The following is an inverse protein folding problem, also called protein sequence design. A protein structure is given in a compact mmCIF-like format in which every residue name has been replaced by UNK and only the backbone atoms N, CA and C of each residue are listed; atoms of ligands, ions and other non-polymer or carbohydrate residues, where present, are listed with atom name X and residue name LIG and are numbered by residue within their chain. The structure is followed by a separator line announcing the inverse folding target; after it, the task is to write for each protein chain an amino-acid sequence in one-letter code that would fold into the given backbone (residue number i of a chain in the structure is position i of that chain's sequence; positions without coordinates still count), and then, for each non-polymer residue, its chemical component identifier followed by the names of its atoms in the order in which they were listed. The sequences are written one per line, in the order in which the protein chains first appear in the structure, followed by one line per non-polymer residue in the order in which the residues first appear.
data_IF_876067298324
#
_entry.id   IF_876067298324
#
_cell.length_a   1.000
_cell.length_b   1.000
_cell.length_c   1.000
_cell.angle_alpha   90.00
_cell.angle_beta   90.00
_cell.angle_gamma   90.00
#
_symmetry.space_group_name_H-M   'P 1'
#
loop_
_entity.id
_entity.type
_entity.pdbx_description
1 polymer ?
#
# COMPACT_ATOMS: atom_id res chain seq x y z
N UNK A 1 46.31 6.86 44.78
CA UNK A 1 45.21 6.14 43.68
C UNK A 1 44.77 6.96 42.62
N UNK A 2 45.81 7.56 41.52
CA UNK A 2 45.79 6.58 40.02
C UNK A 2 44.79 5.96 39.83
N UNK A 3 43.48 6.09 38.66
CA UNK A 3 44.37 6.68 37.30
C UNK A 3 43.18 7.39 36.63
N UNK A 4 43.51 7.92 35.33
CA UNK A 4 42.66 8.81 34.57
C UNK A 4 41.64 8.25 33.64
N UNK A 5 41.00 8.75 32.62
CA UNK A 5 40.64 9.14 31.47
C UNK A 5 39.15 8.98 31.25
N UNK A 6 38.39 9.48 30.38
CA UNK A 6 38.95 9.93 29.16
C UNK A 6 37.24 10.70 28.73
N UNK A 7 37.81 11.89 27.75
CA UNK A 7 36.54 12.32 27.17
C UNK A 7 35.82 11.16 25.96
N UNK A 8 34.36 10.98 26.27
CA UNK A 8 34.21 10.44 24.65
C UNK A 8 33.25 11.77 24.43
N UNK A 9 33.14 12.56 23.63
CA UNK A 9 32.13 12.96 22.76
C UNK A 9 31.37 12.30 22.20
N UNK A 10 30.09 11.73 22.09
CA UNK A 10 29.46 10.96 20.78
C UNK A 10 28.76 12.17 20.09
N UNK A 11 29.53 12.77 19.42
CA UNK A 11 28.83 13.80 18.61
C UNK A 11 28.34 12.44 17.17
N UNK A 12 27.29 11.96 17.50
CA UNK A 12 26.05 11.38 16.53
C UNK A 12 25.78 12.48 15.43
N UNK A 13 27.17 12.41 14.64
CA UNK A 13 25.98 13.01 13.19
C UNK A 13 25.57 11.61 12.46
N UNK A 14 24.51 12.19 13.17
CA UNK A 14 23.11 11.21 11.78
C UNK A 14 23.06 11.90 11.36
N UNK A 15 23.60 11.61 9.87
CA UNK A 15 23.90 12.20 8.38
C UNK A 15 22.34 10.61 7.88
N UNK A 16 21.39 11.51 8.59
CA UNK A 16 20.21 10.75 8.12
C UNK A 16 19.99 10.83 6.59
N UNK A 17 19.99 10.51 5.68
CA UNK A 17 19.69 10.08 4.80
C UNK A 17 17.97 10.25 4.89
N UNK A 18 17.15 10.69 5.09
CA UNK A 18 15.58 10.98 5.08
C UNK A 18 15.08 10.18 4.14
N UNK A 19 14.92 8.60 4.13
CA UNK A 19 14.50 7.99 3.14
C UNK A 19 13.17 8.78 3.20
N UNK A 20 12.95 9.27 2.55
CA UNK A 20 11.44 10.21 2.20
C UNK A 20 10.48 9.16 2.00
N UNK A 21 9.54 8.92 2.93
CA UNK A 21 8.80 7.74 2.92
C UNK A 21 8.13 7.74 1.48
N UNK A 22 8.34 6.34 0.75
CA UNK A 22 7.94 5.89 -0.59
C UNK A 22 6.42 5.41 -1.05
N UNK A 23 5.65 5.52 0.11
CA UNK A 23 4.13 5.31 0.32
C UNK A 23 3.80 6.75 0.64
N UNK A 24 2.70 6.44 0.14
CA UNK A 24 2.01 8.25 0.10
C UNK A 24 0.43 8.01 0.39
N UNK A 25 0.37 6.83 1.34
CA UNK A 25 -0.90 6.47 1.98
C UNK A 25 -1.06 7.24 3.28
N UNK A 26 -2.17 8.18 3.28
CA UNK A 26 -2.19 9.29 4.37
C UNK A 26 -1.81 8.22 5.65
N UNK A 27 -1.40 9.55 6.76
CA UNK A 27 -1.58 8.53 8.11
C UNK A 27 -3.11 8.15 8.69
N UNK A 28 -2.93 7.05 9.44
CA UNK A 28 -4.54 6.37 9.56
C UNK A 28 -4.78 7.90 10.77
N UNK A 29 -6.22 7.52 10.83
CA UNK A 29 -7.15 8.29 11.31
C UNK A 29 -7.62 7.52 12.64
N UNK A 30 -7.82 8.41 13.71
CA UNK A 30 -8.10 7.94 15.21
C UNK A 30 -9.07 6.77 15.12
N UNK A 31 -10.41 6.76 14.54
CA UNK A 31 -11.04 5.74 14.38
C UNK A 31 -10.46 4.72 13.91
N UNK A 32 -9.88 4.41 12.77
CA UNK A 32 -8.74 3.66 12.22
C UNK A 32 -7.76 2.74 13.36
N UNK A 33 -7.55 4.05 14.38
CA UNK A 33 -6.43 3.25 15.25
C UNK A 33 -7.53 2.63 15.97
N UNK A 34 -8.33 2.94 16.54
CA UNK A 34 -10.11 2.37 17.63
C UNK A 34 -10.26 1.11 17.05
N UNK A 35 -10.22 1.08 15.92
CA UNK A 35 -10.99 -0.26 15.42
C UNK A 35 -9.61 -1.27 15.56
N UNK A 36 -8.60 -1.07 15.26
CA UNK A 36 -7.29 -1.58 15.08
C UNK A 36 -6.97 -2.48 16.40
N UNK A 37 -7.33 -1.27 17.72
CA UNK A 37 -7.02 -1.92 19.15
C UNK A 37 -7.88 -2.46 19.77
N UNK A 38 -9.26 -2.32 19.13
CA UNK A 38 -10.31 -3.53 19.52
C UNK A 38 -10.34 -5.15 18.74
N UNK A 39 -9.36 -5.15 17.19
CA UNK A 39 -9.31 -6.31 16.81
C UNK A 39 -8.02 -6.59 17.95
N UNK A 40 -7.02 -6.32 18.34
CA UNK A 40 -6.01 -6.75 19.05
C UNK A 40 -6.22 -6.96 19.88
N UNK A 41 -7.15 -6.34 20.92
CA UNK A 41 -7.72 -6.66 22.41
C UNK A 41 -8.63 -7.94 22.14
N UNK A 42 -9.35 -7.93 21.20
CA UNK A 42 -10.27 -9.61 20.65
C UNK A 42 -9.38 -10.48 20.27
N UNK A 43 -8.53 -10.38 19.95
CA UNK A 43 -7.63 -11.53 19.70
C UNK A 43 -6.74 -11.84 20.70
N UNK A 44 -6.12 -11.03 21.33
CA UNK A 44 -5.69 -11.30 22.90
C UNK A 44 -6.41 -12.14 23.96
N UNK A 45 -7.80 -11.90 23.93
CA UNK A 45 -8.82 -12.27 24.52
C UNK A 45 -9.33 -13.72 24.34
N UNK A 46 -9.69 -13.76 22.82
CA UNK A 46 -10.21 -14.93 22.21
C UNK A 46 -9.12 -15.85 21.73
N UNK A 47 -7.77 -15.60 21.62
CA UNK A 47 -7.12 -16.06 20.45
C UNK A 47 -7.16 -15.51 19.31
N UNK A 48 -5.85 -16.10 18.28
CA UNK A 48 -6.59 -15.73 17.24
C UNK A 48 -7.44 -16.76 16.26
N UNK A 49 -8.47 -16.05 15.90
CA UNK A 49 -9.60 -16.76 15.03
C UNK A 49 -8.71 -17.62 14.21
N UNK A 50 -9.29 -18.87 14.23
CA UNK A 50 -9.29 -19.59 12.67
C UNK A 50 -9.43 -19.15 10.88
N UNK A 51 -8.48 -18.89 10.65
CA UNK A 51 -8.40 -17.91 9.22
C UNK A 51 -9.61 -18.74 8.77
N UNK A 52 -10.92 -17.81 7.68
CA UNK A 52 -11.65 -18.47 6.47
C UNK A 52 -10.88 -17.68 5.76
N UNK A 53 -10.41 -18.89 4.36
CA UNK A 53 -10.14 -18.35 2.94
C UNK A 53 -11.26 -16.96 2.59
N UNK A 54 -10.06 -15.97 2.51
CA UNK A 54 -10.41 -14.43 2.03
C UNK A 54 -10.07 -14.69 0.35
N UNK A 55 -10.70 -14.72 -0.20
CA UNK A 55 -10.97 -14.29 -1.80
C UNK A 55 -11.47 -12.61 -2.44
N UNK A 56 -10.64 -11.82 -2.76
CA UNK A 56 -10.24 -10.29 -3.22
C UNK A 56 -10.70 -10.29 -4.54
N UNK A 57 -11.49 -10.03 -5.28
CA UNK A 57 -11.91 -9.65 -7.10
C UNK A 57 -10.80 -8.17 -7.06
N UNK A 58 -10.06 -8.49 -8.06
CA UNK A 58 -9.74 -7.30 -8.34
C UNK A 58 -9.51 -7.26 -10.11
N UNK A 59 -10.06 -5.27 -10.21
CA UNK A 59 -9.77 -4.49 -11.12
C UNK A 59 -8.55 -4.31 -11.57
N UNK A 60 -8.20 -4.33 -12.20
CA UNK A 60 -6.57 -3.61 -12.99
C UNK A 60 -7.17 -2.58 -13.98
N UNK A 61 -6.97 -0.98 -13.83
CA UNK A 61 -6.92 -0.02 -14.71
C UNK A 61 -5.27 0.41 -14.63
N UNK A 62 -5.00 0.57 -15.99
CA UNK A 62 -4.04 0.96 -16.54
C UNK A 62 -4.25 2.03 -17.35
N UNK A 63 -4.16 3.40 -16.51
CA UNK A 63 -3.44 4.67 -17.33
C UNK A 63 -2.06 4.95 -17.85
N UNK A 64 -2.47 5.36 -19.20
CA UNK A 64 -1.45 5.55 -19.64
C UNK A 64 -1.30 6.26 -20.73
N UNK A 65 -0.13 7.74 -20.74
CA UNK A 65 0.21 8.55 -22.09
C UNK A 65 0.35 7.78 -23.48
N UNK A 66 0.51 6.99 -23.38
CA UNK A 66 0.46 6.67 -24.78
C UNK A 66 0.72 4.86 -24.90
N UNK A 67 1.02 3.84 -26.03
CA UNK A 67 1.11 2.34 -25.39
C UNK A 67 2.70 2.00 -25.57
N UNK A 68 3.41 2.98 -24.94
CA UNK A 68 4.17 2.25 -24.61
C UNK A 68 4.89 2.46 -23.16
N UNK A 69 5.61 1.35 -22.72
CA UNK A 69 6.10 1.17 -21.40
C UNK A 69 6.66 2.23 -20.73
N UNK A 70 7.36 3.20 -21.07
CA UNK A 70 7.66 4.70 -20.47
C UNK A 70 6.20 5.35 -20.73
N UNK A 71 5.84 5.08 -21.64
CA UNK A 71 3.94 6.16 -21.08
C UNK A 71 3.07 5.64 -20.01
N UNK A 72 3.66 4.23 -19.78
CA UNK A 72 3.00 3.78 -18.21
C UNK A 72 1.71 2.61 -18.85
N UNK A 73 1.87 1.91 -19.94
CA UNK A 73 1.53 0.89 -20.67
C UNK A 73 2.13 -0.23 -20.49
N UNK A 74 0.75 -1.10 -19.55
CA UNK A 74 1.48 -2.85 -19.52
C UNK A 74 0.89 -3.69 -19.92
N UNK A 75 1.06 -4.76 -20.53
CA UNK A 75 0.62 -6.13 -21.08
C UNK A 75 -0.52 -6.77 -19.92
N UNK A 76 -1.26 -7.20 -20.51
CA UNK A 76 -1.59 -8.55 -19.65
C UNK A 76 -0.95 -9.28 -19.04
N UNK A 77 0.26 -9.97 -19.96
CA UNK A 77 1.13 -10.57 -18.74
C UNK A 77 1.85 -9.99 -17.57
N UNK A 78 2.06 -8.42 -18.08
CA UNK A 78 2.67 -7.81 -16.87
C UNK A 78 2.04 -7.62 -15.41
N UNK A 79 0.58 -7.88 -15.93
CA UNK A 79 -0.70 -7.80 -14.51
C UNK A 79 -0.68 -9.02 -14.14
N UNK A 80 -0.66 -10.27 -14.99
CA UNK A 80 -0.81 -11.57 -14.29
C UNK A 80 0.75 -12.00 -13.50
N UNK A 81 2.01 -11.64 -13.90
CA UNK A 81 3.08 -11.29 -13.09
C UNK A 81 2.68 -10.72 -11.63
N UNK A 82 2.05 -9.69 -11.72
CA UNK A 82 1.69 -8.94 -10.21
C UNK A 82 0.72 -9.54 -9.41
N UNK A 83 -0.42 -10.04 -10.39
CA UNK A 83 -1.33 -10.93 -9.69
C UNK A 83 -0.45 -12.01 -8.70
N UNK A 84 0.48 -12.94 -9.58
CA UNK A 84 1.26 -13.94 -8.44
C UNK A 84 2.19 -13.40 -7.80
N UNK A 85 2.62 -12.27 -7.43
CA UNK A 85 3.31 -11.68 -6.79
C UNK A 85 2.55 -11.18 -5.43
N UNK A 86 1.23 -10.91 -5.65
CA UNK A 86 0.65 -10.68 -4.50
C UNK A 86 -0.20 -12.17 -3.95
N UNK A 87 -0.50 -13.06 -5.05
CA UNK A 87 -1.49 -14.13 -4.33
C UNK A 87 -0.18 -14.78 -3.34
N UNK A 88 1.54 -14.49 -4.60
CA UNK A 88 2.26 -15.52 -3.63
C UNK A 88 2.47 -15.00 -2.44
N UNK A 89 2.70 -13.32 -2.11
CA UNK A 89 2.63 -12.67 -0.42
C UNK A 89 1.13 -12.86 0.60
N UNK A 90 0.42 -12.87 0.07
CA UNK A 90 -1.08 -13.18 0.73
C UNK A 90 -1.31 -14.05 0.89
N UNK A 91 -0.72 -15.51 0.01
CA UNK A 91 -1.93 -17.02 -0.15
C UNK A 91 -1.11 -17.86 2.15
N UNK A 92 0.06 -17.20 2.42
CA UNK A 92 0.28 -18.02 3.92
C UNK A 92 -0.57 -17.05 4.85
N UNK A 93 -1.26 -16.48 4.31
CA UNK A 93 -2.57 -15.75 5.41
C UNK A 93 -4.00 -16.00 4.93
N UNK A 94 -4.03 -16.93 4.06
CA UNK A 94 -5.40 -17.71 3.40
C UNK A 94 -5.87 -16.55 2.61
N UNK A 95 -5.33 -15.40 2.17
CA UNK A 95 -6.09 -14.27 1.61
C UNK A 95 -5.29 -14.28 0.17
N UNK A 96 -6.39 -14.29 -0.77
CA UNK A 96 -6.05 -14.63 -2.33
C UNK A 96 -6.66 -13.63 -3.17
N UNK A 97 -6.33 -13.67 -4.08
CA UNK A 97 -6.55 -12.53 -5.73
C UNK A 97 -7.65 -13.21 -6.70
N UNK A 98 -8.71 -12.72 -7.26
CA UNK A 98 -8.86 -12.94 -8.51
C UNK A 98 -8.90 -11.83 -9.39
N UNK A 99 -8.43 -12.03 -10.56
CA UNK A 99 -8.62 -11.08 -11.53
C UNK A 99 -9.94 -11.16 -11.95
N UNK A 100 -10.62 -10.25 -12.50
CA UNK A 100 -12.60 -10.31 -13.21
C UNK A 100 -12.27 -9.47 -13.69
N UNK A 101 -11.15 -8.11 -13.89
CA UNK A 101 -11.07 -7.40 -14.91
C UNK A 101 -9.98 -6.75 -15.13
N UNK A 102 -9.42 -6.36 -16.58
CA UNK A 102 -8.53 -5.50 -16.62
C UNK A 102 -9.29 -4.27 -18.02
N UNK A 103 -8.75 -2.99 -17.91
CA UNK A 103 -8.69 -1.99 -19.14
C UNK A 103 -7.53 -1.00 -19.10
N UNK A 104 -7.39 -0.84 -20.35
CA UNK A 104 -6.50 0.34 -20.30
C UNK A 104 -6.75 1.33 -21.17
N UNK A 105 -6.25 2.77 -20.60
CA UNK A 105 -6.68 3.79 -20.74
C UNK A 105 -5.85 4.78 -21.52
N UNK A 106 -5.76 5.23 -22.66
CA UNK A 106 -5.18 5.74 -23.36
C UNK A 106 -5.31 7.72 -23.14
N UNK A 107 -4.82 8.22 -22.24
CA UNK A 107 -5.23 9.46 -21.82
C UNK A 107 -4.04 10.19 -20.89
N UNK A 108 -3.50 10.82 -21.74
CA UNK A 108 -2.26 11.82 -20.99
C UNK A 108 -2.66 12.61 -20.59
N UNK A 109 -3.64 13.18 -20.09
CA UNK A 109 -3.64 14.06 -18.87
C UNK A 109 -4.16 13.37 -17.80
N UNK A 110 -4.63 12.13 -17.83
CA UNK A 110 -4.90 11.20 -16.69
C UNK A 110 -3.59 10.87 -16.09
N UNK A 111 -2.74 10.33 -17.44
CA UNK A 111 -1.30 9.86 -17.09
C UNK A 111 -0.65 10.42 -16.10
N UNK A 112 -0.51 12.25 -16.46
CA UNK A 112 -0.16 13.10 -16.03
C UNK A 112 -0.70 13.74 -14.61
N UNK A 113 -1.69 13.34 -14.14
CA UNK A 113 -2.48 14.01 -13.36
C UNK A 113 -2.31 13.12 -11.62
N UNK A 114 -2.05 14.26 -11.09
CA UNK A 114 -1.55 14.09 -9.63
C UNK A 114 -1.86 14.84 -8.25
N UNK A 115 -2.78 15.19 -7.42
CA UNK A 115 -3.33 13.61 -7.17
C UNK A 115 -4.29 13.30 -8.41
N UNK A 116 -4.36 11.96 -8.16
CA UNK A 116 -5.45 11.29 -9.20
C UNK A 116 -6.43 11.91 -9.19
N UNK A 117 -7.34 12.11 -9.80
CA UNK A 117 -8.48 12.62 -9.88
C UNK A 117 -10.03 11.66 -9.45
N UNK A 118 -10.41 12.21 -8.72
CA UNK A 118 -12.57 11.85 -8.32
C UNK A 118 -12.52 11.18 -10.12
N UNK A 119 -12.66 12.16 -10.75
CA UNK A 119 -13.17 12.45 -12.15
C UNK A 119 -12.70 11.01 -13.27
N UNK A 120 -11.57 10.81 -12.69
CA UNK A 120 -10.91 9.56 -13.27
C UNK A 120 -11.49 8.40 -12.53
N UNK A 121 -11.52 8.26 -11.29
CA UNK A 121 -11.96 7.71 -10.44
C UNK A 121 -13.54 6.75 -10.99
N UNK A 122 -14.16 7.83 -11.04
CA UNK A 122 -15.89 7.52 -11.37
C UNK A 122 -15.81 6.87 -12.50
N UNK A 123 -14.91 7.44 -13.72
CA UNK A 123 -14.89 6.75 -14.77
C UNK A 123 -14.70 5.28 -14.67
N UNK A 124 -13.48 4.74 -14.08
CA UNK A 124 -12.82 3.68 -13.82
C UNK A 124 -13.09 2.73 -13.32
N UNK A 125 -13.43 2.95 -12.30
CA UNK A 125 -14.03 2.35 -10.93
C UNK A 125 -15.03 1.00 -11.63
N UNK A 126 -14.98 -0.23 -11.14
CA UNK A 126 -15.72 -1.31 -11.24
C UNK A 126 -15.59 -2.39 -9.93
N UNK A 127 -17.18 -3.03 -9.94
CA UNK A 127 -17.40 -3.89 -8.92
C UNK A 127 -18.04 -2.98 -8.12
N UNK A 128 -18.07 -3.85 -6.92
CA UNK A 128 -18.88 -3.15 -5.39
C UNK A 128 -17.72 -2.77 -4.13
N UNK A 129 -17.95 -2.60 -3.12
CA UNK A 129 -17.28 -2.05 -2.01
C UNK A 129 -16.03 -3.85 -1.88
N UNK A 130 -16.12 -4.31 -2.00
CA UNK A 130 -15.62 -5.59 -1.73
C UNK A 130 -14.70 -6.51 -2.74
N UNK A 131 -14.32 -5.01 -3.31
CA UNK A 131 -13.60 -5.55 -5.09
C UNK A 131 -12.34 -4.72 -4.95
N UNK A 132 -11.12 -5.47 -5.28
CA UNK A 132 -10.69 -4.01 -5.01
C UNK A 132 -9.82 -3.83 -6.60
N UNK A 133 -10.05 -2.23 -6.68
CA UNK A 133 -9.35 -1.51 -8.00
C UNK A 133 -7.78 -1.27 -7.62
N UNK A 134 -7.26 -1.41 -8.46
CA UNK A 134 -5.87 -0.91 -9.04
C UNK A 134 -5.44 -0.39 -10.14
N UNK A 135 -5.02 1.13 -10.07
CA UNK A 135 -4.72 2.08 -11.05
C UNK A 135 -3.02 2.12 -11.17
N UNK A 136 -2.46 1.89 -12.41
CA UNK A 136 -1.42 2.10 -12.73
C UNK A 136 -1.14 3.35 -13.06
N UNK A 137 -0.55 4.31 -12.58
CA UNK A 137 -0.18 5.51 -13.45
C UNK A 137 1.18 5.75 -13.36
N UNK A 138 1.65 6.43 -14.38
CA UNK A 138 3.39 6.36 -15.06
C UNK A 138 4.42 7.00 -14.03
N UNK A 139 3.65 8.90 -13.48
CA UNK A 139 4.09 9.20 -12.75
C UNK A 139 3.28 9.53 -11.48
N UNK A 140 3.53 8.94 -10.58
CA UNK A 140 2.90 9.41 -9.39
C UNK A 140 3.88 10.16 -8.61
N UNK A 141 4.51 10.97 -7.92
CA UNK A 141 4.85 11.89 -6.98
C UNK A 141 5.79 11.01 -5.55
N UNK A 142 4.87 9.61 -5.34
CA UNK A 142 5.41 8.86 -4.42
C UNK A 142 5.04 7.65 -5.40
N UNK A 143 5.44 6.16 -4.59
CA UNK A 143 5.57 4.53 -5.40
C UNK A 143 3.80 4.26 -5.65
N UNK A 144 3.10 4.41 -4.06
CA UNK A 144 1.64 4.09 -4.51
C UNK A 144 1.37 4.88 -3.24
N UNK A 145 -0.29 4.62 -3.43
CA UNK A 145 -0.93 4.77 -1.98
C UNK A 145 -2.57 4.15 -1.99
N UNK A 146 -2.98 3.95 -0.54
CA UNK A 146 -4.42 3.43 -0.72
C UNK A 146 -5.11 4.06 -0.17
N UNK A 147 -6.78 3.99 -0.15
CA UNK A 147 -7.41 4.15 0.89
C UNK A 147 -7.63 3.28 2.28
N UNK A 148 -8.09 3.49 3.21
CA UNK A 148 -8.32 2.93 4.13
C UNK A 148 -9.63 1.85 4.36
N UNK A 149 -9.73 1.23 4.74
CA UNK A 149 -11.39 0.44 5.14
C UNK A 149 -12.38 0.90 5.86
N UNK A 150 -12.71 2.17 4.90
CA UNK A 150 -14.01 3.27 5.85
C UNK A 150 -15.18 2.48 5.20
N UNK A 151 -16.08 2.83 6.20
CA UNK A 151 -17.49 2.57 6.41
C UNK A 151 -17.80 3.75 4.97
N UNK A 152 -17.92 3.78 3.75
CA UNK A 152 -18.50 4.01 2.76
C UNK A 152 -19.64 3.83 2.31
N UNK A 153 -20.76 5.18 1.69
CA UNK A 153 -21.84 4.79 0.87
C UNK A 153 -21.54 4.26 0.08
N UNK A 154 -22.11 3.13 -0.91
CA UNK A 154 -22.38 3.01 -2.16
C UNK A 154 -22.21 4.16 -3.34
N UNK A 155 -21.68 4.90 -4.08
CA UNK A 155 -21.75 5.95 -4.58
C UNK A 155 -21.99 7.52 -4.05
N UNK A 156 -20.73 6.93 -3.78
CA UNK A 156 -19.98 8.46 -2.59
C UNK A 156 -18.90 8.61 -3.36
N UNK A 157 -18.93 9.93 -2.99
CA UNK A 157 -16.99 10.28 -3.69
C UNK A 157 -15.95 9.30 -2.66
N UNK A 158 -16.41 9.06 -1.65
CA UNK A 158 -15.70 8.20 -0.70
C UNK A 158 -15.66 6.78 -1.35
N UNK A 159 -16.62 5.73 -1.50
CA UNK A 159 -16.60 4.84 -2.68
C UNK A 159 -15.89 4.94 -4.13
N UNK A 160 -16.01 5.93 -4.87
CA UNK A 160 -15.27 6.13 -5.88
C UNK A 160 -13.66 6.21 -6.10
N UNK A 161 -13.37 6.73 -4.92
CA UNK A 161 -12.19 6.74 -4.49
C UNK A 161 -11.31 6.32 -4.12
N UNK A 162 -11.83 5.32 -3.57
CA UNK A 162 -11.36 3.95 -2.62
C UNK A 162 -10.38 2.97 -3.85
N UNK A 163 -9.60 2.30 -2.94
CA UNK A 163 -8.61 1.07 -3.89
C UNK A 163 -6.95 1.60 -3.86
N UNK A 164 -6.42 1.34 -4.47
CA UNK A 164 -4.70 1.44 -4.88
C UNK A 164 -4.78 2.23 -5.76
N UNK A 165 -3.37 3.19 -5.88
CA UNK A 165 -2.73 4.22 -7.13
C UNK A 165 -1.56 3.35 -6.45
N UNK A 166 -0.73 3.04 -7.91
CA UNK A 166 0.60 2.67 -7.61
C UNK A 166 0.96 2.97 -8.74
N UNK A 167 2.61 3.52 -8.99
CA UNK A 167 3.79 3.68 -9.63
C UNK A 167 3.64 2.57 -11.16
N UNK A 168 3.28 2.88 -11.83
CA UNK A 168 3.16 1.88 -13.36
C UNK A 168 4.72 1.10 -13.30
N UNK A 169 5.78 1.72 -13.06
CA UNK A 169 7.49 1.36 -13.35
C UNK A 169 7.79 0.35 -12.08
N UNK A 170 6.75 0.28 -11.18
CA UNK A 170 7.03 -0.75 -10.06
C UNK A 170 6.75 -1.85 -10.01
N UNK A 171 5.90 -2.41 -11.31
CA UNK A 171 5.48 -3.71 -11.64
C UNK A 171 6.56 -4.68 -11.57
N UNK A 172 6.62 -6.02 -11.70
CA UNK A 172 7.28 -6.55 -11.74
C UNK A 172 8.17 -7.27 -13.01
N UNK A 173 9.88 -6.46 -12.60
CA UNK A 173 10.30 -6.38 -14.15
C UNK A 173 10.68 -5.02 -14.68
N UNK A 174 9.75 -3.99 -13.53
CA UNK A 174 9.95 -2.83 -14.29
C UNK A 174 10.85 -2.20 -14.41
N UNK A 175 11.06 -0.73 -14.86
CA UNK A 175 12.13 0.02 -14.53
C UNK A 175 12.48 0.55 -13.31
N UNK A 176 11.72 0.63 -12.54
CA UNK A 176 12.36 1.27 -11.36
C UNK A 176 12.75 0.81 -10.33
N UNK A 177 13.84 0.03 -10.18
CA UNK A 177 14.54 -0.34 -9.34
C UNK A 177 15.34 0.78 -8.40
N UNK A 178 15.23 0.10 -7.16
CA UNK A 178 14.76 -1.11 -6.88
C UNK A 178 13.37 -1.82 -6.38
N UNK A 179 12.31 -0.76 -6.67
CA UNK A 179 11.12 -0.91 -6.81
C UNK A 179 10.21 -1.95 -7.79
N UNK A 180 10.87 -2.53 -8.34
CA UNK A 180 10.39 -3.07 -9.64
C UNK A 180 9.75 -4.49 -9.63
N UNK A 181 9.84 -4.70 -7.96
CA UNK A 181 9.49 -6.20 -7.79
C UNK A 181 7.77 -6.68 -7.69
N UNK A 182 7.38 -5.30 -8.01
CA UNK A 182 5.92 -5.31 -7.83
C UNK A 182 5.46 -5.18 -6.34
N UNK A 183 6.21 -5.37 -5.19
CA UNK A 183 5.72 -5.14 -3.90
C UNK A 183 5.43 -3.56 -3.35
N UNK A 184 5.33 -2.91 -4.26
CA UNK A 184 4.60 -1.83 -3.90
C UNK A 184 3.06 -2.41 -4.32
N UNK A 185 2.26 -3.07 -5.02
CA UNK A 185 1.10 -2.92 -4.76
C UNK A 185 0.45 -4.15 -3.95
N UNK A 186 1.40 -4.61 -3.09
CA UNK A 186 1.21 -5.53 -2.14
C UNK A 186 1.60 -4.61 -1.00
N UNK A 187 2.07 -3.58 -0.82
CA UNK A 187 2.78 -2.50 0.70
C UNK A 187 1.02 -2.02 0.43
N UNK A 188 0.36 -1.48 -0.25
CA UNK A 188 -0.32 -0.48 -0.66
C UNK A 188 -1.83 -1.25 -0.50
N UNK A 189 -1.76 -2.52 -0.96
CA UNK A 189 -2.96 -3.69 -0.69
C UNK A 189 -2.83 -3.93 0.53
N UNK A 190 -1.60 -3.91 1.59
CA UNK A 190 -1.96 -4.02 2.71
C UNK A 190 -2.72 -3.23 3.54
N UNK A 191 -2.51 -1.58 3.12
CA UNK A 191 -3.02 -1.08 3.60
C UNK A 191 -4.37 -0.57 3.43
N UNK A 192 -4.93 -1.20 2.16
CA UNK A 192 -6.09 -1.44 2.00
C UNK A 192 -7.20 -2.41 3.13
N UNK A 193 -5.66 -2.93 3.36
CA UNK A 193 -7.03 -4.17 4.39
C UNK A 193 -6.75 -3.68 5.64
N UNK A 194 -6.13 -2.34 6.14
CA UNK A 194 -6.13 -1.97 7.31
C UNK A 194 -4.96 -1.97 7.95
N UNK A 195 -3.63 -2.54 7.43
CA UNK A 195 -2.15 -2.92 8.27
C UNK A 195 -1.78 -1.61 7.84
N UNK A 196 -1.09 -1.26 8.97
CA UNK A 196 -0.31 -0.40 9.40
C UNK A 196 1.12 -0.20 8.47
N UNK A 197 2.07 1.28 8.64
CA UNK A 197 3.25 0.52 8.70
C UNK A 197 4.09 0.34 9.48
N UNK A 198 4.95 -1.12 9.48
CA UNK A 198 5.50 -1.64 11.13
C UNK A 198 6.44 -0.98 12.06
N UNK A 199 6.67 0.65 11.48
CA UNK A 199 7.45 1.84 11.71
C UNK A 199 6.00 2.51 12.59
N UNK A 200 4.79 2.59 12.53
CA UNK A 200 3.67 3.44 13.17
C UNK A 200 3.95 3.36 14.33
N UNK A 201 3.60 4.82 15.10
CA UNK A 201 3.48 5.10 16.32
C UNK A 201 4.66 4.83 16.91
N UNK A 202 5.86 4.70 16.71
CA UNK A 202 7.47 4.33 16.99
C UNK A 202 8.10 5.74 18.19
N UNK A 203 6.83 5.54 19.40
CA UNK A 203 7.07 5.73 21.09
C UNK A 203 7.67 4.48 22.02
N UNK A 204 8.78 4.30 22.12
CA UNK A 204 9.23 3.32 23.50
C UNK A 204 8.01 3.27 24.71
N UNK A 205 6.88 2.22 24.06
CA UNK A 205 5.63 2.56 25.12
C UNK A 205 4.81 2.50 24.50
N UNK A 206 4.54 2.87 23.04
CA UNK A 206 3.24 3.39 21.56
C UNK A 206 2.46 1.97 21.68
N UNK A 207 1.71 2.04 20.78
CA UNK A 207 0.84 0.82 20.42
C UNK A 207 1.07 -0.13 19.22
N UNK A 208 2.15 0.81 18.75
CA UNK A 208 3.26 0.13 17.33
C UNK A 208 2.15 0.22 16.27
N UNK A 209 2.34 -0.53 15.65
CA UNK A 209 1.12 -1.00 13.91
C UNK A 209 0.26 -1.68 14.48
N UNK A 210 -0.32 -2.08 15.82
CA UNK A 210 -1.23 -3.18 16.46
C UNK A 210 -1.12 -4.33 16.37
N UNK A 211 -0.09 -4.22 15.91
CA UNK A 211 -0.30 -6.45 15.94
C UNK A 211 0.95 -6.65 16.89
N UNK A 212 0.50 -7.78 17.47
CA UNK A 212 1.68 -7.76 18.78
C UNK A 212 2.83 -8.78 18.64
N UNK A 213 2.50 -9.43 17.56
CA UNK A 213 4.14 -10.17 16.78
C UNK A 213 5.06 -9.39 15.78
N UNK A 214 4.53 -8.24 15.08
CA UNK A 214 5.62 -7.02 14.95
C UNK A 214 6.36 -6.20 15.74
N UNK A 215 7.95 -6.90 15.44
CA UNK A 215 8.76 -5.70 16.98
C UNK A 215 8.90 -4.68 16.30
N UNK A 216 8.47 -3.64 16.95
CA UNK A 216 8.69 -2.15 17.26
C UNK A 216 9.98 -2.14 16.48
N UNK A 217 9.95 -1.47 15.45
CA UNK A 217 11.04 -0.52 14.55
C UNK A 217 11.12 0.84 14.62
N UNK A 218 12.23 1.56 14.95
CA UNK A 218 12.31 3.20 15.06
C UNK A 218 11.96 3.50 13.14
N UNK A 219 11.51 4.09 13.22
CA UNK A 219 11.81 5.13 11.67
C UNK A 219 12.67 5.62 11.56
N UNK A 220 13.57 4.99 10.58
CA UNK A 220 14.38 6.13 9.50
C UNK A 220 14.33 6.83 8.67
#
# INVERSE_FOLDING_TARGET
MRLKASLLSCLVTALGVTSQRTCGTPAPLQEHEEVSRVFRLTENANGLAKPVPININIYWHVVAANETVDGGFHSQSTLDRQLAVMNGAFAPHDVQFTQVGADWTINASWAAESPVSITMKKALRKGTYADLNIYFIPDTPLLGFASWPDAVVVGSDEFYMDGVVIRAASVPGGSLSPYNGGHTATHETGHWLGLYHTFQGDECGGDGDFVDDTSKVASS
#
